data_IF_579195634506
#
_entry.id   IF_579195634506
#
_cell.length_a   1.000
_cell.length_b   1.000
_cell.length_c   1.000
_cell.angle_alpha   90.00
_cell.angle_beta   90.00
_cell.angle_gamma   90.00
#
_symmetry.space_group_name_H-M   'P 1'
#
loop_
_entity.id
_entity.type
_entity.pdbx_description
1 polymer ?
#
# COMPACT_ATOMS: atom_id res chain seq x y z
N UNK A 1 -52.44 -39.46 26.89
CA UNK A 1 -50.92 -39.53 27.25
C UNK A 1 -50.09 -38.84 26.21
N UNK A 2 -49.11 -37.86 26.52
CA UNK A 2 -48.46 -37.01 26.10
C UNK A 2 -46.52 -37.54 25.85
N UNK A 3 -46.61 -37.64 24.38
CA UNK A 3 -44.89 -37.90 23.93
C UNK A 3 -44.53 -36.94 22.89
N UNK A 4 -43.44 -36.33 23.29
CA UNK A 4 -42.16 -35.58 22.43
C UNK A 4 -42.59 -35.22 21.44
N UNK A 5 -42.22 -34.13 21.15
CA UNK A 5 -41.28 -33.11 21.26
C UNK A 5 -39.86 -33.65 21.25
N UNK A 6 -39.40 -33.54 19.68
CA UNK A 6 -37.94 -33.99 19.49
C UNK A 6 -37.58 -34.51 18.35
N UNK A 7 -37.11 -33.17 17.69
CA UNK A 7 -35.47 -33.72 16.63
C UNK A 7 -35.99 -32.67 15.32
N UNK A 8 -36.10 -31.28 15.71
CA UNK A 8 -35.41 -30.61 14.90
C UNK A 8 -34.42 -30.04 15.16
N UNK A 9 -33.58 -30.86 14.79
CA UNK A 9 -32.15 -30.70 14.67
C UNK A 9 -31.23 -31.55 13.91
N UNK A 10 -32.27 -31.08 12.82
CA UNK A 10 -30.89 -31.83 10.90
C UNK A 10 -31.12 -30.73 10.41
N UNK A 11 -30.60 -29.13 10.38
CA UNK A 11 -29.71 -28.26 9.79
C UNK A 11 -28.15 -28.14 9.84
N UNK A 12 -27.50 -29.19 9.97
CA UNK A 12 -26.36 -28.75 10.74
C UNK A 12 -25.44 -29.49 9.86
N UNK A 13 -25.48 -30.17 8.38
CA UNK A 13 -24.90 -30.60 7.81
C UNK A 13 -24.95 -30.23 6.13
N UNK A 14 -24.68 -29.27 6.00
CA UNK A 14 -24.26 -28.39 4.69
C UNK A 14 -23.78 -27.11 4.26
N UNK A 15 -23.06 -26.39 5.29
CA UNK A 15 -21.65 -25.86 5.35
C UNK A 15 -20.54 -25.98 6.23
N UNK A 16 -19.88 -27.03 5.38
CA UNK A 16 -18.31 -27.15 5.70
C UNK A 16 -17.89 -27.91 4.35
N UNK A 17 -17.40 -26.73 3.90
CA UNK A 17 -15.83 -26.64 3.21
C UNK A 17 -16.15 -26.09 1.77
N UNK A 18 -16.51 -25.21 1.82
CA UNK A 18 -16.38 -23.96 0.71
C UNK A 18 -15.84 -23.00 1.34
N UNK A 19 -15.10 -22.91 2.41
CA UNK A 19 -14.07 -21.64 3.09
C UNK A 19 -12.44 -21.89 3.43
N UNK A 20 -12.33 -21.99 2.24
CA UNK A 20 -10.90 -22.45 1.78
C UNK A 20 -10.41 -21.82 0.64
N UNK A 21 -11.34 -21.06 -0.47
CA UNK A 21 -10.50 -20.56 -1.41
C UNK A 21 -11.22 -18.98 -2.09
N UNK A 22 -11.47 -18.22 -1.23
CA UNK A 22 -12.35 -16.95 -1.47
C UNK A 22 -12.42 -15.30 -0.89
N UNK A 23 -11.14 -15.37 -0.22
CA UNK A 23 -10.84 -14.39 0.88
C UNK A 23 -9.41 -14.18 0.97
N UNK A 24 -8.74 -14.64 -0.01
CA UNK A 24 -7.31 -14.42 -0.22
C UNK A 24 -7.57 -12.92 -0.73
N UNK A 25 -7.01 -11.38 0.44
CA UNK A 25 -6.95 -10.10 0.31
C UNK A 25 -6.87 -10.08 -0.86
N UNK A 26 -6.90 -9.39 -2.03
CA UNK A 26 -6.13 -9.02 -3.32
C UNK A 26 -4.99 -8.67 -2.85
N UNK A 27 -3.64 -9.23 -3.58
CA UNK A 27 -2.23 -8.40 -3.10
C UNK A 27 -2.30 -6.98 -3.85
N UNK A 28 -1.94 -6.24 -2.59
CA UNK A 28 -1.85 -5.20 -3.45
C UNK A 28 -0.96 -4.41 -4.26
N UNK A 29 -1.33 -4.05 -5.43
CA UNK A 29 -0.20 -3.66 -6.55
C UNK A 29 -0.56 -2.17 -6.71
N UNK A 30 0.91 -1.57 -7.29
CA UNK A 30 1.38 -0.12 -7.29
C UNK A 30 0.45 -0.04 -9.24
N UNK A 31 -0.16 0.62 -8.95
CA UNK A 31 -1.17 1.19 -10.23
C UNK A 31 -0.69 1.87 -10.57
N UNK A 32 -0.09 3.48 -10.22
CA UNK A 32 0.39 4.61 -10.95
C UNK A 32 1.35 5.21 -9.76
N UNK A 33 2.18 5.98 -10.91
CA UNK A 33 2.86 7.02 -9.57
C UNK A 33 2.28 8.33 -10.37
N UNK A 34 2.15 9.45 -9.59
CA UNK A 34 1.78 10.89 -9.70
C UNK A 34 2.31 11.94 -8.84
N UNK A 35 3.21 12.60 -9.97
CA UNK A 35 4.47 13.36 -9.12
C UNK A 35 3.94 14.85 -9.64
N UNK A 36 3.85 15.64 -8.19
CA UNK A 36 3.89 16.90 -7.77
C UNK A 36 4.63 17.91 -7.02
N UNK A 37 4.48 19.22 -7.53
CA UNK A 37 5.53 20.01 -6.82
C UNK A 37 5.89 19.25 -4.78
N UNK A 38 6.33 19.14 -4.86
CA UNK A 38 7.43 18.84 -3.14
C UNK A 38 6.37 17.28 -2.99
N UNK A 39 5.66 16.45 -4.17
CA UNK A 39 4.25 15.30 -3.31
C UNK A 39 4.87 14.25 -4.45
N UNK A 40 5.29 12.99 -3.86
CA UNK A 40 4.59 12.07 -4.97
C UNK A 40 3.36 11.40 -3.97
N UNK A 41 2.79 11.06 -5.49
CA UNK A 41 0.94 10.09 -4.92
C UNK A 41 1.43 8.70 -5.80
N UNK A 42 1.13 7.59 -4.85
CA UNK A 42 1.46 6.47 -5.64
C UNK A 42 -0.08 6.03 -5.14
N UNK A 43 -0.02 5.77 -5.79
CA UNK A 43 -1.72 4.81 -6.59
C UNK A 43 -1.98 3.06 -6.20
N UNK A 44 -2.49 2.75 -5.29
CA UNK A 44 -2.35 1.24 -5.38
C UNK A 44 -4.17 0.77 -5.64
N UNK A 45 -4.28 -0.61 -5.56
CA UNK A 45 -5.27 -1.07 -5.63
C UNK A 45 -6.56 -0.88 -4.49
N UNK A 46 -5.94 -1.48 -3.58
CA UNK A 46 -5.88 -1.28 -2.22
C UNK A 46 -4.81 -0.73 -0.83
N UNK A 47 -5.12 -0.42 0.12
CA UNK A 47 -4.56 -0.58 1.04
C UNK A 47 -2.89 -1.54 1.54
N UNK A 48 -2.01 -0.53 0.79
CA UNK A 48 -0.20 -1.72 1.53
C UNK A 48 -0.25 -1.43 2.74
N UNK A 49 0.33 -2.58 3.21
CA UNK A 49 1.32 -2.38 4.11
C UNK A 49 2.12 -1.73 4.16
N UNK A 50 2.51 -0.60 4.57
CA UNK A 50 3.80 0.46 4.67
C UNK A 50 4.84 0.52 5.61
N UNK A 51 6.15 0.59 5.69
CA UNK A 51 7.01 0.81 6.72
C UNK A 51 7.89 1.52 5.69
N UNK A 52 8.19 2.81 6.50
CA UNK A 52 8.75 3.74 6.39
C UNK A 52 9.89 4.71 7.13
N UNK A 53 11.21 4.52 6.57
CA UNK A 53 12.21 5.18 7.47
C UNK A 53 13.22 5.96 6.79
N UNK A 54 13.84 7.47 7.84
CA UNK A 54 13.99 8.27 7.07
C UNK A 54 15.62 7.72 7.28
N UNK A 55 16.79 7.62 6.04
CA UNK A 55 18.29 6.63 6.18
C UNK A 55 19.03 7.90 5.59
N UNK A 56 20.09 8.39 6.24
CA UNK A 56 20.96 9.30 5.76
C UNK A 56 20.34 10.71 4.75
N UNK A 57 19.13 11.18 4.97
CA UNK A 57 18.42 12.24 4.99
C UNK A 57 17.61 12.06 3.65
N UNK A 58 17.61 10.51 3.34
CA UNK A 58 16.45 10.24 2.28
C UNK A 58 15.52 9.59 2.68
N UNK A 59 14.18 9.28 1.95
CA UNK A 59 13.05 9.02 2.29
C UNK A 59 12.64 7.56 1.80
N UNK A 60 12.79 6.65 2.34
CA UNK A 60 12.77 4.81 2.14
C UNK A 60 11.17 4.51 2.61
N UNK A 61 10.25 4.40 1.83
CA UNK A 61 8.85 3.42 2.19
C UNK A 61 8.95 2.05 1.40
N UNK A 62 8.99 0.85 2.26
CA UNK A 62 8.90 -0.22 1.56
C UNK A 62 6.99 -0.51 1.53
N UNK A 63 6.80 -0.58 0.30
CA UNK A 63 5.52 -1.42 0.73
C UNK A 63 5.52 -3.04 0.27
N UNK A 64 4.50 -3.52 0.83
CA UNK A 64 4.14 -5.16 0.66
C UNK A 64 3.24 -4.80 -0.56
N UNK A 65 3.30 -4.71 -1.36
CA UNK A 65 2.77 -4.32 -2.58
C UNK A 65 2.90 -5.00 -3.78
N UNK A 66 2.81 -5.58 -4.89
CA UNK A 66 3.15 -6.28 -6.55
C UNK A 66 3.73 -4.71 -7.23
N UNK A 67 3.91 -4.78 -8.35
CA UNK A 67 4.10 -3.90 -9.42
C UNK A 67 5.61 -3.82 -10.34
N UNK A 68 6.02 -2.88 -10.73
CA UNK A 68 7.07 -2.47 -11.50
C UNK A 68 7.84 -1.53 -11.05
N UNK A 69 9.64 -1.96 -11.07
CA UNK A 69 10.33 -1.00 -10.86
C UNK A 69 9.95 0.07 -12.00
N UNK A 70 9.97 1.27 -11.41
CA UNK A 70 9.59 3.07 -12.19
C UNK A 70 10.96 4.10 -11.23
N UNK A 71 11.05 4.92 -11.90
CA UNK A 71 12.03 6.07 -11.67
C UNK A 71 11.18 7.22 -12.27
N UNK A 72 11.87 8.27 -11.33
CA UNK A 72 11.56 9.67 -12.34
C UNK A 72 12.35 10.92 -11.30
N UNK A 73 11.44 11.87 -11.40
CA UNK A 73 12.48 13.59 -11.09
C UNK A 73 10.97 13.77 -10.38
N UNK A 74 11.44 14.68 -9.63
CA UNK A 74 10.26 15.45 -9.14
C UNK A 74 10.77 16.57 -7.98
N UNK A 75 10.38 17.88 -8.59
CA UNK A 75 10.56 19.41 -8.25
C UNK A 75 10.19 20.00 -7.03
N UNK A 76 11.76 19.44 -5.74
CA UNK A 76 10.85 20.56 -4.54
C UNK A 76 11.64 21.66 -4.12
N UNK A 77 11.25 22.79 -4.16
CA UNK A 77 11.34 24.07 -4.23
C UNK A 77 12.47 24.59 -4.69
N UNK A 78 11.90 24.21 -6.34
CA UNK A 78 13.07 23.90 -7.65
C UNK A 78 13.68 23.46 -7.42
N UNK A 79 14.51 22.63 -6.87
CA UNK A 79 15.42 21.95 -7.12
C UNK A 79 14.97 20.69 -7.36
N UNK A 80 15.58 19.42 -7.65
CA UNK A 80 15.71 18.23 -8.02
C UNK A 80 15.72 16.94 -7.57
N UNK A 81 14.68 16.24 -6.70
CA UNK A 81 14.75 15.13 -6.02
C UNK A 81 14.34 13.92 -6.81
N UNK A 82 15.40 12.78 -6.90
CA UNK A 82 15.18 11.58 -7.31
C UNK A 82 13.93 10.79 -6.60
N UNK A 83 13.58 10.24 -7.71
CA UNK A 83 12.48 9.18 -6.80
C UNK A 83 13.10 8.05 -7.36
N UNK A 84 12.63 6.37 -6.99
CA UNK A 84 12.90 5.36 -7.58
C UNK A 84 11.92 4.33 -6.71
N UNK A 85 11.07 3.38 -7.51
CA UNK A 85 10.35 2.25 -6.97
C UNK A 85 11.23 0.84 -7.56
N UNK A 86 11.85 0.17 -6.72
CA UNK A 86 12.70 -1.19 -6.85
C UNK A 86 11.46 -2.47 -6.59
N UNK A 87 12.11 -3.63 -7.02
CA UNK A 87 12.03 -5.02 -5.98
C UNK A 87 12.44 -4.81 -5.20
N UNK A 88 11.86 -5.45 -4.07
CA UNK A 88 12.44 -6.01 -3.05
C UNK A 88 12.30 -7.50 -2.62
N UNK A 89 12.39 -8.35 -1.38
CA UNK A 89 12.13 -9.61 -1.22
C UNK A 89 10.92 -9.38 -0.49
N UNK A 90 10.31 -7.80 -0.14
CA UNK A 90 9.58 -7.53 0.98
C UNK A 90 8.36 -7.03 0.14
N UNK A 91 8.77 -6.54 -1.24
CA UNK A 91 7.51 -5.96 -1.96
C UNK A 91 8.43 -4.91 -2.68
N UNK A 92 7.97 -3.99 -2.69
CA UNK A 92 8.31 -2.25 -3.45
C UNK A 92 8.73 -1.29 -2.32
N UNK A 93 10.32 -0.92 -2.95
CA UNK A 93 11.12 -0.22 -2.41
C UNK A 93 10.97 1.11 -3.29
N UNK A 94 10.38 2.10 -2.73
CA UNK A 94 10.34 3.47 -3.20
C UNK A 94 11.49 4.38 -2.20
N UNK A 95 12.37 4.91 -2.95
CA UNK A 95 12.99 5.51 -2.31
C UNK A 95 13.52 7.09 -3.33
N UNK A 96 13.24 8.17 -2.22
CA UNK A 96 13.39 9.45 -2.75
C UNK A 96 14.87 10.10 -2.04
N UNK A 97 15.45 10.69 -3.21
CA UNK A 97 16.99 11.49 -2.53
C UNK A 97 17.18 12.45 -3.29
N UNK A 98 17.82 13.69 -2.74
CA UNK A 98 17.90 14.95 -2.89
C UNK A 98 19.28 15.18 -2.78
N UNK A 99 19.88 16.19 -3.27
CA UNK A 99 21.49 17.10 -3.02
C UNK A 99 21.44 17.17 -1.44
N UNK A 100 20.21 17.28 -0.51
CA UNK A 100 19.99 18.01 0.72
C UNK A 100 19.08 17.02 1.76
N UNK A 101 19.51 16.87 3.01
CA UNK A 101 18.36 16.35 3.60
C UNK A 101 16.92 16.57 3.80
N UNK A 102 15.59 15.23 3.08
CA UNK A 102 15.08 15.27 3.29
C UNK A 102 14.03 14.89 4.60
N UNK A 103 12.84 15.82 4.78
CA UNK A 103 12.21 15.29 5.41
C UNK A 103 11.32 14.68 4.66
N UNK A 104 10.62 13.72 5.15
CA UNK A 104 9.28 12.67 4.62
C UNK A 104 7.69 12.75 5.46
N UNK A 105 6.96 13.30 5.07
CA UNK A 105 5.41 12.52 5.95
C UNK A 105 4.64 11.54 4.67
N UNK A 106 4.37 10.92 5.10
CA UNK A 106 2.68 10.18 4.47
C UNK A 106 1.76 10.05 4.73
N UNK A 107 1.00 9.95 3.65
CA UNK A 107 -0.48 9.73 4.49
C UNK A 107 -1.67 8.66 3.46
N UNK A 108 -2.17 7.75 4.13
CA UNK A 108 -2.54 7.08 2.98
C UNK A 108 -4.43 7.45 3.19
N UNK A 109 -4.85 7.39 1.78
CA UNK A 109 -6.91 7.28 1.95
C UNK A 109 -7.54 6.95 0.91
N UNK A 110 -8.15 6.05 1.23
CA UNK A 110 -8.77 5.63 -0.32
C UNK A 110 -9.98 6.86 -0.85
N UNK A 111 -9.48 6.89 -2.32
CA UNK A 111 -10.39 7.49 -3.19
C UNK A 111 -10.47 6.80 -4.26
N UNK A 112 -12.07 6.82 -4.52
CA UNK A 112 -12.42 6.44 -5.91
C UNK A 112 -12.04 4.79 -5.97
N UNK A 113 -12.59 4.22 -4.78
CA UNK A 113 -12.13 2.54 -5.02
C UNK A 113 -10.48 1.96 -5.18
N UNK A 114 -9.87 2.98 -5.21
CA UNK A 114 -8.24 2.90 -5.20
C UNK A 114 -7.69 3.67 -3.67
N UNK A 115 -6.32 2.96 -3.45
CA UNK A 115 -5.83 3.64 -2.51
C UNK A 115 -5.06 4.60 -2.78
N UNK A 116 -5.08 6.08 -2.57
CA UNK A 116 -3.89 7.24 -2.89
C UNK A 116 -3.11 7.35 -1.59
N UNK A 117 -1.64 7.02 -1.77
CA UNK A 117 -0.83 7.08 -0.99
C UNK A 117 0.04 8.54 -1.04
N UNK A 118 -0.30 9.90 -0.44
CA UNK A 118 0.62 10.94 -0.39
C UNK A 118 1.72 10.88 0.21
N UNK A 119 2.93 11.51 -0.30
CA UNK A 119 4.31 11.76 0.27
C UNK A 119 4.93 12.87 0.13
N UNK A 120 4.76 13.54 0.81
CA UNK A 120 4.97 15.43 1.17
C UNK A 120 6.64 14.96 1.34
N UNK A 121 7.20 15.80 0.40
CA UNK A 121 8.73 16.16 1.08
C UNK A 121 8.64 17.15 1.31
N UNK A 122 9.91 17.71 2.36
CA UNK A 122 9.99 19.22 3.00
C UNK A 122 11.55 18.69 3.29
N UNK A 123 12.00 20.08 2.71
CA UNK A 123 13.71 20.33 3.25
C UNK A 123 13.34 20.57 4.84
N UNK A 124 15.03 19.97 5.23
CA UNK A 124 15.14 20.05 6.91
C UNK A 124 15.87 21.26 6.83
#
# INVERSE_FOLDING_TARGET
MPRVMGSLAIFGMMVGLMIGRLTTPEPSALQQIEVTDGTLVAWFNNEPKLHGEIVDGSVALLFQAEGQPQKGQLKLNGKDVNWRVRLSDEGLLLTLVAARPLRGAWTGSEVDDRWRLEVRLQEQ
#
